data_IF_444836963536
#
_entry.id   IF_444836963536
#
_cell.length_a   1.000
_cell.length_b   1.000
_cell.length_c   1.000
_cell.angle_alpha   90.00
_cell.angle_beta   90.00
_cell.angle_gamma   90.00
#
_symmetry.space_group_name_H-M   'P 1'
#
loop_
_entity.id
_entity.type
_entity.pdbx_description
1 polymer ?
#
# COMPACT_ATOMS: atom_id res chain seq x y z
N UNK A 1 6.63 28.10 2.34
CA UNK A 1 7.39 26.76 3.11
C UNK A 1 6.28 25.76 3.04
N UNK A 2 5.10 25.54 2.50
CA UNK A 2 4.03 25.00 2.56
C UNK A 2 4.59 23.64 1.43
N UNK A 3 5.02 23.88 0.39
CA UNK A 3 5.42 22.54 -0.13
C UNK A 3 6.95 21.82 0.42
N UNK A 4 7.65 22.38 1.31
CA UNK A 4 8.80 21.92 1.79
C UNK A 4 8.26 21.08 3.05
N UNK A 5 7.25 21.65 3.40
CA UNK A 5 6.28 20.95 4.74
C UNK A 5 5.67 19.78 4.87
N UNK A 6 4.70 19.56 3.21
CA UNK A 6 3.90 18.52 2.41
C UNK A 6 4.99 17.61 1.88
N UNK A 7 6.71 17.67 1.66
CA UNK A 7 7.32 16.61 1.35
C UNK A 7 7.92 16.12 2.26
N UNK A 8 7.53 16.99 4.00
CA UNK A 8 8.17 16.07 5.32
C UNK A 8 7.04 15.49 5.62
N UNK A 9 5.53 16.26 5.76
CA UNK A 9 4.61 15.31 6.13
C UNK A 9 3.97 13.94 5.48
N UNK A 10 4.69 13.76 4.01
CA UNK A 10 5.26 12.18 3.69
C UNK A 10 3.96 11.79 3.67
N UNK A 11 2.61 12.38 3.23
CA UNK A 11 1.35 11.88 3.05
C UNK A 11 1.23 11.34 1.73
N UNK A 12 1.73 10.30 1.35
CA UNK A 12 1.64 9.43 0.26
C UNK A 12 0.67 8.07 0.30
N UNK A 13 -0.51 7.73 -0.75
CA UNK A 13 -1.40 7.12 -1.05
C UNK A 13 -0.80 5.85 -0.89
N UNK A 14 -1.72 4.35 -0.93
CA UNK A 14 -1.44 3.76 -0.89
C UNK A 14 -1.13 2.91 -2.61
N UNK A 15 -1.77 3.42 -3.79
CA UNK A 15 -0.99 3.31 -5.00
C UNK A 15 0.41 3.67 -5.09
N UNK A 16 0.77 4.95 -5.07
CA UNK A 16 1.81 5.28 -5.08
C UNK A 16 3.02 4.66 -4.19
N UNK A 17 2.85 4.55 -2.81
CA UNK A 17 3.83 4.09 -2.54
C UNK A 17 3.65 2.05 -3.72
N UNK A 18 2.94 1.52 -3.82
CA UNK A 18 3.36 0.23 -4.50
C UNK A 18 3.79 1.05 -6.17
N UNK A 19 3.44 2.10 -6.30
CA UNK A 19 4.02 2.82 -7.63
C UNK A 19 5.92 2.87 -7.48
N UNK A 20 6.05 3.50 -6.17
CA UNK A 20 7.27 4.23 -6.12
C UNK A 20 8.17 2.47 -5.94
N UNK A 21 8.01 1.56 -4.98
CA UNK A 21 8.30 0.32 -4.84
C UNK A 21 8.56 -0.56 -6.33
N UNK A 22 7.60 -0.21 -7.05
CA UNK A 22 7.53 -0.92 -8.41
C UNK A 22 8.95 -0.31 -9.45
N UNK A 23 8.86 1.38 -9.06
CA UNK A 23 10.16 2.10 -10.34
C UNK A 23 11.38 1.80 -9.60
N UNK A 24 11.34 1.63 -8.07
CA UNK A 24 12.68 1.28 -7.71
C UNK A 24 13.12 0.29 -7.96
N UNK A 25 12.36 -1.07 -7.42
CA UNK A 25 12.86 -2.60 -8.00
C UNK A 25 13.05 -2.34 -9.33
N UNK A 26 12.26 -2.23 -10.51
CA UNK A 26 12.57 -1.88 -11.83
C UNK A 26 13.89 -0.79 -12.22
N UNK A 27 14.05 0.00 -11.79
CA UNK A 27 15.48 0.66 -11.93
C UNK A 27 16.36 0.05 -11.92
N UNK A 28 16.73 -0.34 -10.38
CA UNK A 28 17.78 -1.22 -9.80
C UNK A 28 17.91 -2.46 -10.68
N UNK A 29 17.11 -3.48 -10.78
CA UNK A 29 16.80 -4.35 -11.76
C UNK A 29 18.20 -4.12 -12.89
N UNK A 30 17.59 -2.82 -13.91
CA UNK A 30 17.94 -2.40 -14.96
C UNK A 30 19.17 -2.22 -14.76
N UNK A 31 19.62 -1.33 -13.72
CA UNK A 31 20.95 -0.94 -13.65
C UNK A 31 21.91 -2.09 -13.16
N UNK A 32 21.23 -2.91 -12.07
CA UNK A 32 22.40 -4.02 -11.92
C UNK A 32 22.46 -4.71 -13.17
N UNK A 33 21.56 -4.93 -14.37
CA UNK A 33 21.86 -6.05 -15.63
C UNK A 33 23.25 -4.78 -16.37
N UNK A 34 22.62 -4.04 -16.60
CA UNK A 34 23.64 -2.88 -17.55
C UNK A 34 25.28 -2.45 -16.67
N UNK A 35 25.23 -2.67 -15.43
CA UNK A 35 26.50 -2.96 -14.97
C UNK A 35 27.05 -4.24 -14.53
N UNK A 36 26.38 -5.43 -14.45
CA UNK A 36 26.97 -6.35 -14.91
C UNK A 36 27.52 -6.63 -15.80
N UNK A 37 26.86 -6.52 -17.55
CA UNK A 37 27.43 -6.25 -18.63
C UNK A 37 28.22 -5.61 -19.09
N UNK A 38 28.75 -4.46 -19.03
CA UNK A 38 29.45 -3.60 -18.79
C UNK A 38 30.84 -3.96 -18.11
N UNK A 39 30.75 -5.00 -16.77
CA UNK A 39 31.38 -4.96 -16.16
C UNK A 39 32.46 -6.40 -16.50
N UNK A 40 31.49 -7.22 -16.80
CA UNK A 40 31.90 -8.26 -17.73
C UNK A 40 32.94 -8.30 -18.94
N UNK A 41 32.10 -7.12 -19.81
CA UNK A 41 33.04 -6.99 -20.73
C UNK A 41 34.19 -6.27 -20.50
N UNK A 42 34.49 -5.43 -19.61
CA UNK A 42 35.62 -4.71 -19.00
C UNK A 42 36.59 -5.60 -18.11
N UNK A 43 35.75 -6.77 -17.63
CA UNK A 43 36.89 -7.69 -16.15
C UNK A 43 36.84 -6.47 -15.31
N UNK A 44 36.24 -5.96 -14.86
CA UNK A 44 36.21 -4.71 -13.72
C UNK A 44 35.05 -4.92 -13.24
N UNK A 45 35.08 -5.28 -11.28
CA UNK A 45 34.12 -5.62 -10.93
C UNK A 45 33.56 -3.90 -10.19
N UNK A 46 34.53 -2.73 -10.10
CA UNK A 46 34.55 -1.29 -9.40
C UNK A 46 33.85 -0.66 -10.40
N UNK A 47 33.72 -0.94 -11.76
CA UNK A 47 32.75 -0.60 -13.05
C UNK A 47 31.23 -0.75 -12.80
N UNK A 48 31.33 -2.26 -12.50
CA UNK A 48 29.92 -2.66 -12.12
C UNK A 48 29.29 -2.04 -10.83
N UNK A 49 29.66 -2.37 -10.02
CA UNK A 49 29.47 -1.67 -8.51
C UNK A 49 29.23 0.20 -8.44
N UNK A 50 30.07 1.08 -9.30
CA UNK A 50 29.52 2.17 -10.27
C UNK A 50 28.15 2.42 -10.43
N UNK A 51 28.09 1.33 -11.56
CA UNK A 51 27.01 2.19 -12.78
C UNK A 51 25.50 1.36 -11.26
N UNK A 52 26.15 0.25 -10.38
CA UNK A 52 25.10 -0.49 -9.32
C UNK A 52 24.70 0.79 -8.59
N UNK A 53 25.22 1.43 -7.74
CA UNK A 53 25.74 2.62 -7.05
C UNK A 53 24.84 3.75 -7.47
N UNK A 54 25.06 4.18 -8.97
CA UNK A 54 24.32 5.22 -9.67
C UNK A 54 23.19 4.99 -9.79
N UNK A 55 22.89 3.37 -9.99
CA UNK A 55 20.90 3.27 -10.45
C UNK A 55 20.42 3.30 -8.52
N UNK A 56 21.20 2.99 -7.47
CA UNK A 56 20.71 2.64 -6.19
C UNK A 56 20.57 4.27 -6.07
N UNK A 57 21.11 5.02 -6.11
CA UNK A 57 21.46 6.66 -6.29
C UNK A 57 19.57 7.45 -7.03
N UNK A 58 19.85 7.00 -8.01
CA UNK A 58 18.65 7.25 -8.92
C UNK A 58 17.33 6.82 -8.52
N UNK A 59 16.95 5.55 -8.31
CA UNK A 59 16.28 4.85 -7.36
C UNK A 59 15.64 5.62 -6.00
N UNK A 60 16.66 5.87 -4.98
CA UNK A 60 16.45 6.37 -4.21
C UNK A 60 15.80 7.73 -4.10
N UNK A 61 16.66 8.63 -5.28
CA UNK A 61 16.04 10.03 -5.94
C UNK A 61 14.54 9.85 -6.15
N UNK A 62 14.24 8.89 -7.19
CA UNK A 62 12.83 8.66 -7.68
C UNK A 62 11.42 7.96 -6.84
N UNK A 63 12.27 7.04 -6.11
CA UNK A 63 11.21 6.59 -5.06
C UNK A 63 10.48 7.37 -4.03
N UNK A 64 11.70 8.16 -2.97
CA UNK A 64 11.70 8.57 -1.67
C UNK A 64 11.22 9.80 -1.21
N UNK A 65 11.41 10.93 -2.32
CA UNK A 65 10.44 12.19 -2.02
C UNK A 65 8.76 11.54 -2.72
N UNK A 66 7.70 12.38 -1.79
CA UNK A 66 6.58 12.32 -2.30
C UNK A 66 6.04 13.14 -3.49
N UNK A 67 6.64 12.76 -4.79
CA UNK A 67 6.33 12.99 -6.18
C UNK A 67 4.61 13.29 -6.18
N UNK A 68 4.20 14.53 -6.59
CA UNK A 68 2.71 15.14 -7.08
C UNK A 68 2.39 13.64 -7.49
N UNK A 69 2.90 12.97 -8.50
CA UNK A 69 2.61 11.54 -8.79
C UNK A 69 1.75 10.72 -7.99
N UNK A 70 2.60 10.28 -6.55
CA UNK A 70 2.28 9.54 -5.89
C UNK A 70 1.11 9.98 -4.93
N UNK A 71 0.49 10.73 -4.81
CA UNK A 71 -0.93 11.49 -4.23
C UNK A 71 -1.88 11.51 -5.21
N UNK A 72 -2.13 10.69 -6.28
CA UNK A 72 -3.85 11.19 -6.84
C UNK A 72 -4.93 10.35 -6.24
N UNK A 73 -5.03 9.22 -5.52
CA UNK A 73 -5.84 8.82 -5.23
C UNK A 73 -5.89 8.63 -3.63
N UNK A 74 -6.49 9.58 -3.12
CA UNK A 74 -6.94 9.60 -1.97
C UNK A 74 -8.15 8.54 -0.96
N UNK A 75 -7.53 8.22 -0.32
CA UNK A 75 -8.62 6.78 0.28
C UNK A 75 -9.26 7.45 1.23
N UNK A 76 -10.59 7.31 0.78
CA UNK A 76 -12.14 7.61 1.31
C UNK A 76 -11.89 6.35 2.45
N UNK A 77 -12.04 6.43 3.69
CA UNK A 77 -12.09 5.53 4.78
C UNK A 77 -13.85 5.66 5.08
N UNK A 78 -14.31 4.20 5.22
CA UNK A 78 -15.61 4.26 6.38
C UNK A 78 -15.41 4.41 7.17
N UNK A 79 -16.90 5.03 7.64
CA UNK A 79 -17.20 5.32 8.80
C UNK A 79 -16.98 4.21 9.89
N UNK A 80 -16.49 4.79 11.02
CA UNK A 80 -15.94 3.97 12.34
C UNK A 80 -17.75 3.05 11.99
N UNK A 81 -17.84 1.94 12.28
CA UNK A 81 -18.93 1.11 12.71
C UNK A 81 -19.12 1.23 14.46
N UNK A 82 -19.94 2.07 14.74
CA UNK A 82 -19.70 2.42 16.43
C UNK A 82 -20.65 1.34 16.81
N UNK A 83 -20.14 0.24 17.68
CA UNK A 83 -20.14 -0.69 18.22
C UNK A 83 -21.69 -0.47 18.88
N UNK A 84 -22.95 -0.87 17.81
CA UNK A 84 -24.25 -0.50 18.96
C UNK A 84 -24.50 -1.23 20.08
N UNK A 85 -24.22 -1.41 21.39
CA UNK A 85 -24.32 -1.92 22.14
C UNK A 85 -25.81 -2.94 22.19
N UNK A 86 -25.86 -4.15 22.43
CA UNK A 86 -27.23 -4.97 22.49
C UNK A 86 -27.95 -4.02 23.05
N UNK A 87 -28.91 -3.61 22.61
CA UNK A 87 -30.54 -3.54 23.31
C UNK A 87 -31.28 -4.16 22.93
N UNK A 88 -31.31 -5.26 23.83
CA UNK A 88 -32.30 -6.50 24.24
C UNK A 88 -33.91 -5.31 24.52
N UNK A 89 -34.20 -5.03 23.44
CA UNK A 89 -36.08 -4.96 23.86
C UNK A 89 -36.95 -5.86 23.07
N UNK A 90 -36.67 -6.68 24.21
CA UNK A 90 -38.18 -7.51 23.94
C UNK A 90 -39.56 -7.02 23.79
N UNK A 91 -39.82 -7.30 22.61
CA UNK A 91 -41.34 -6.67 22.24
C UNK A 91 -41.85 -7.82 21.68
N UNK A 92 -43.23 -8.36 22.15
CA UNK A 92 -43.48 -9.19 21.49
C UNK A 92 -44.67 -9.34 20.21
N UNK A 93 -45.12 -9.51 18.91
CA UNK A 93 -45.59 -9.71 18.38
C UNK A 93 -45.62 -10.55 17.20
N UNK A 94 -46.41 -11.76 17.33
CA UNK A 94 -47.23 -12.54 16.59
C UNK A 94 -46.32 -14.26 15.88
N UNK A 95 -46.21 -14.91 16.00
CA UNK A 95 -45.97 -15.85 15.60
C UNK A 95 -47.08 -17.09 15.93
N UNK A 96 -48.43 -16.65 15.51
CA UNK A 96 -49.13 -17.52 15.70
C UNK A 96 -49.32 -18.84 14.35
N UNK A 97 -48.75 -20.22 14.75
CA UNK A 97 -48.78 -21.35 14.43
C UNK A 97 -49.04 -22.27 15.58
N UNK A 98 -50.21 -22.63 14.65
CA UNK A 98 -51.28 -23.88 15.47
C UNK A 98 -50.36 -25.13 15.21
N UNK A 99 -50.38 -25.88 15.90
CA UNK A 99 -50.93 -27.55 15.54
C UNK A 99 -50.13 -28.23 16.89
N UNK A 100 -51.03 -29.50 17.51
CA UNK A 100 -50.53 -30.75 17.72
C UNK A 100 -49.43 -31.04 18.65
N UNK A 101 -50.23 -31.51 20.44
CA UNK A 101 -50.29 -32.40 20.92
C UNK A 101 -50.51 -32.87 21.64
N UNK A 102 -52.05 -34.05 21.98
CA UNK A 102 -52.03 -34.37 22.83
C UNK A 102 -51.23 -34.98 24.41
N UNK A 103 -51.01 -35.05 25.19
CA UNK A 103 -51.07 -36.65 26.00
C UNK A 103 -51.37 -36.31 27.40
N UNK A 104 -51.81 -37.02 28.05
CA UNK A 104 -52.05 -37.97 29.47
C UNK A 104 -53.29 -36.92 30.27
N UNK A 105 -53.94 -37.90 30.48
CA UNK A 105 -54.76 -38.39 32.07
C UNK A 105 -53.82 -39.50 32.44
#
# INVERSE_FOLDING_TARGET
MDQLQKIIDGRVDFQGQRLADRIAQETIALAALIGFLAGYFTHSLQLTLLIYGAGVLIALVAGVPPWPMFNNYPVTWLPNRSASPTTSTSTPAAVTDSTRSTAKA
#
